data_IF_023803687776
#
_entry.id   IF_023803687776
#
_cell.length_a   1.000
_cell.length_b   1.000
_cell.length_c   1.000
_cell.angle_alpha   90.00
_cell.angle_beta   90.00
_cell.angle_gamma   90.00
#
_symmetry.space_group_name_H-M   'P 1'
#
loop_
_entity.id
_entity.type
_entity.pdbx_description
1 polymer ?
#
# COMPACT_ATOMS: atom_id res chain seq x y z
N UNK A 1 -11.61 -3.49 -0.59
CA UNK A 1 -12.26 -2.28 -0.86
C UNK A 1 -11.67 -1.48 -0.09
N UNK A 2 -11.27 -0.21 0.46
CA UNK A 2 -11.00 0.04 1.79
C UNK A 2 -11.89 0.32 3.06
N UNK A 3 -13.18 0.40 2.62
CA UNK A 3 -14.03 0.38 3.19
C UNK A 3 -14.62 -1.62 3.52
N UNK A 4 -13.51 -2.12 3.64
CA UNK A 4 -13.60 -3.53 4.78
C UNK A 4 -12.85 -3.33 6.14
N UNK A 5 -11.94 -2.30 6.05
CA UNK A 5 -11.26 -1.96 7.49
C UNK A 5 -12.31 -0.19 8.32
N UNK A 6 -12.70 0.29 7.06
CA UNK A 6 -13.54 1.33 8.23
C UNK A 6 -15.06 1.15 8.08
N UNK A 7 -15.33 1.33 9.65
CA UNK A 7 -16.71 1.54 9.99
C UNK A 7 -17.52 1.92 8.86
N UNK A 8 -18.77 0.97 8.40
CA UNK A 8 -19.70 0.98 7.68
C UNK A 8 -20.41 2.23 7.93
N UNK A 9 -20.29 3.27 9.18
CA UNK A 9 -20.92 4.09 9.78
C UNK A 9 -20.28 5.50 9.86
N UNK A 10 -19.62 6.28 9.00
CA UNK A 10 -19.19 7.67 9.26
C UNK A 10 -20.09 8.38 9.80
N UNK A 11 -20.57 8.59 11.09
CA UNK A 11 -21.48 10.02 11.49
C UNK A 11 -20.68 10.75 12.05
N UNK A 12 -19.78 11.96 11.65
CA UNK A 12 -19.39 12.96 12.01
C UNK A 12 -20.03 13.66 12.99
N UNK A 13 -21.14 13.83 12.91
CA UNK A 13 -21.84 14.74 13.96
C UNK A 13 -23.35 14.40 13.76
N UNK A 14 -24.23 14.29 14.57
CA UNK A 14 -25.62 14.78 14.56
C UNK A 14 -26.18 15.97 14.95
N UNK A 15 -27.23 16.16 14.03
CA UNK A 15 -28.02 17.21 14.51
C UNK A 15 -29.20 16.60 14.73
N UNK A 16 -29.98 17.14 15.91
CA UNK A 16 -31.19 16.79 16.58
C UNK A 16 -32.21 17.69 16.86
N UNK A 17 -33.11 17.98 16.59
CA UNK A 17 -34.25 18.62 17.46
C UNK A 17 -35.10 18.01 18.57
N UNK A 18 -34.99 18.88 19.91
CA UNK A 18 -36.12 18.14 21.20
C UNK A 18 -37.43 18.67 20.96
N UNK A 19 -38.17 18.37 22.31
CA UNK A 19 -39.26 18.28 22.23
C UNK A 19 -40.09 20.12 22.54
N UNK A 20 -39.17 20.31 22.14
CA UNK A 20 -39.27 22.74 22.54
C UNK A 20 -39.16 22.85 21.30
N UNK A 21 -38.29 21.96 19.94
CA UNK A 21 -38.06 22.36 18.46
C UNK A 21 -36.37 23.12 18.20
N UNK A 22 -35.63 23.00 19.91
CA UNK A 22 -34.95 23.87 19.65
C UNK A 22 -33.83 22.92 18.50
N UNK A 23 -32.63 22.79 17.82
CA UNK A 23 -31.37 22.22 17.32
C UNK A 23 -30.58 21.84 17.98
N UNK A 24 -29.82 20.60 18.12
CA UNK A 24 -28.83 20.59 18.70
C UNK A 24 -27.54 20.25 18.00
N UNK A 25 -26.45 20.00 18.11
CA UNK A 25 -25.59 19.25 17.79
C UNK A 25 -24.28 18.51 18.37
N UNK A 26 -24.28 17.22 18.36
CA UNK A 26 -23.03 16.62 18.78
C UNK A 26 -22.28 15.82 18.18
N UNK A 27 -20.98 15.77 18.18
CA UNK A 27 -20.34 15.01 17.89
C UNK A 27 -20.36 13.48 17.42
N UNK A 28 -20.60 12.85 16.40
CA UNK A 28 -20.54 11.15 16.55
C UNK A 28 -20.53 10.23 17.57
N UNK A 29 -19.12 10.98 18.38
CA UNK A 29 -18.43 10.10 19.66
C UNK A 29 -18.93 10.26 20.77
N UNK A 30 -19.60 11.88 21.01
CA UNK A 30 -20.11 11.79 22.44
C UNK A 30 -20.86 11.30 22.88
N UNK A 31 -20.44 10.76 24.28
CA UNK A 31 -21.40 9.82 24.79
C UNK A 31 -22.49 10.22 25.77
N UNK A 32 -23.85 9.61 25.67
CA UNK A 32 -24.85 10.34 25.88
C UNK A 32 -25.64 9.23 26.97
N UNK A 33 -25.67 9.76 28.21
CA UNK A 33 -26.61 8.59 28.98
C UNK A 33 -28.03 8.73 28.82
N UNK A 34 -28.61 7.67 27.99
CA UNK A 34 -29.97 7.83 27.37
C UNK A 34 -30.95 6.68 28.65
N UNK A 35 -32.13 6.69 28.51
CA UNK A 35 -32.84 5.48 29.55
C UNK A 35 -32.88 4.39 28.57
N UNK A 36 -31.69 3.69 27.47
CA UNK A 36 -31.60 3.09 26.79
C UNK A 36 -30.23 2.39 27.38
N UNK A 37 -29.56 3.34 28.34
CA UNK A 37 -28.16 3.07 28.81
C UNK A 37 -27.06 3.98 27.80
N UNK A 38 -25.98 4.00 28.46
CA UNK A 38 -24.79 4.93 27.74
C UNK A 38 -25.11 4.33 26.22
N UNK A 39 -24.95 4.85 25.55
CA UNK A 39 -24.52 5.25 23.92
C UNK A 39 -23.80 6.23 23.29
N UNK A 40 -23.23 5.83 22.24
CA UNK A 40 -22.76 7.30 21.05
C UNK A 40 -23.63 7.93 20.54
N UNK A 41 -23.49 9.04 20.37
CA UNK A 41 -24.33 10.56 19.81
C UNK A 41 -25.05 9.73 18.30
N UNK A 42 -23.81 8.72 17.82
CA UNK A 42 -24.08 8.39 16.32
C UNK A 42 -25.38 7.26 16.24
N UNK A 43 -25.68 6.93 17.77
CA UNK A 43 -26.15 5.45 17.98
C UNK A 43 -27.96 6.32 17.88
N UNK A 44 -27.84 7.36 18.32
CA UNK A 44 -29.19 8.19 18.88
C UNK A 44 -30.53 7.67 17.79
N UNK A 45 -31.50 7.50 18.68
CA UNK A 45 -33.11 7.03 17.56
C UNK A 45 -33.90 8.19 18.15
N UNK A 46 -34.85 8.36 17.24
CA UNK A 46 -35.99 9.51 17.30
C UNK A 46 -36.88 8.20 18.39
N UNK A 47 -37.35 9.33 19.57
CA UNK A 47 -37.67 8.63 21.19
C UNK A 47 -36.87 8.40 22.16
N UNK A 48 -35.11 8.72 21.64
CA UNK A 48 -34.58 8.25 23.05
C UNK A 48 -34.32 9.62 23.58
N UNK A 49 -33.93 9.63 24.79
CA UNK A 49 -34.65 10.36 26.01
C UNK A 49 -33.28 11.13 26.69
N UNK A 50 -32.48 11.93 27.01
CA UNK A 50 -31.55 11.81 28.17
C UNK A 50 -31.71 13.57 28.74
N UNK A 51 -31.54 13.69 30.07
CA UNK A 51 -32.00 14.57 31.14
C UNK A 51 -32.97 14.57 30.78
N UNK A 52 -33.96 16.01 30.64
CA UNK A 52 -35.06 16.55 30.16
C UNK A 52 -35.49 16.94 28.18
N UNK A 53 -34.21 16.45 27.77
CA UNK A 53 -34.40 16.31 26.48
C UNK A 53 -34.92 15.08 25.79
N UNK A 54 -35.92 15.08 24.79
CA UNK A 54 -36.40 14.13 23.88
C UNK A 54 -35.88 14.80 22.77
N UNK A 55 -35.39 13.28 21.72
CA UNK A 55 -35.14 13.24 20.14
C UNK A 55 -36.12 13.20 19.53
N UNK A 56 -36.94 14.12 18.82
CA UNK A 56 -37.93 14.28 18.15
C UNK A 56 -37.32 14.36 16.77
N UNK A 57 -36.51 14.73 16.42
CA UNK A 57 -35.88 14.54 15.10
C UNK A 57 -34.16 14.10 15.03
N UNK A 58 -33.86 13.27 14.11
CA UNK A 58 -32.38 13.15 13.66
C UNK A 58 -31.94 13.32 12.30
N UNK A 59 -30.97 14.18 11.80
CA UNK A 59 -29.97 14.04 10.77
C UNK A 59 -28.73 13.83 11.10
N UNK A 60 -28.26 12.58 10.53
CA UNK A 60 -26.88 12.04 10.57
C UNK A 60 -25.80 13.08 9.17
N UNK A 61 -24.75 13.48 9.82
CA UNK A 61 -23.81 14.25 8.88
C UNK A 61 -22.49 13.77 8.56
N UNK A 62 -21.91 13.28 7.36
CA UNK A 62 -20.57 13.36 7.68
C UNK A 62 -19.55 14.85 7.06
N UNK A 63 -18.70 14.81 8.18
CA UNK A 63 -17.44 16.12 7.37
C UNK A 63 -16.70 15.54 6.27
N UNK A 64 -16.57 16.46 4.91
CA UNK A 64 -16.15 16.15 4.33
C UNK A 64 -14.02 15.90 5.22
N UNK A 65 -13.48 14.97 3.99
CA UNK A 65 -12.02 14.69 4.45
C UNK A 65 -10.97 14.68 3.76
N UNK A 66 -10.20 15.20 3.46
CA UNK A 66 -8.96 14.90 2.54
C UNK A 66 -8.17 13.91 2.94
N UNK A 67 -8.24 12.96 2.39
CA UNK A 67 -6.95 11.63 2.54
C UNK A 67 -5.81 12.05 1.82
N UNK A 68 -4.61 11.86 3.26
CA UNK A 68 -3.19 11.45 2.79
C UNK A 68 -2.74 10.63 2.91
N UNK A 69 -1.43 10.23 2.64
CA UNK A 69 -0.91 8.71 2.16
C UNK A 69 0.51 9.40 2.35
N UNK A 70 1.25 9.09 3.86
CA UNK A 70 2.63 9.20 3.57
C UNK A 70 3.38 7.32 2.94
N UNK A 71 4.18 7.17 2.62
CA UNK A 71 4.74 6.49 1.63
C UNK A 71 6.03 5.90 2.35
N UNK A 72 6.17 4.51 1.79
CA UNK A 72 7.70 3.73 2.25
C UNK A 72 7.71 2.58 1.71
N UNK A 73 9.14 2.29 1.67
CA UNK A 73 9.29 1.40 1.10
C UNK A 73 10.36 0.11 1.20
N UNK A 74 10.41 -1.07 1.50
CA UNK A 74 10.97 -2.37 2.25
C UNK A 74 11.63 -2.96 1.20
N UNK A 75 12.92 -3.03 1.38
CA UNK A 75 13.70 -3.51 -0.01
C UNK A 75 13.68 -4.92 0.39
N UNK A 76 12.96 -6.14 0.32
CA UNK A 76 12.96 -7.61 0.64
C UNK A 76 14.12 -7.92 0.66
N UNK A 77 14.64 -8.23 -0.58
CA UNK A 77 15.57 -8.48 -1.06
C UNK A 77 16.83 -8.57 -0.14
N UNK A 78 17.12 -7.53 0.45
CA UNK A 78 18.04 -7.12 1.53
C UNK A 78 17.91 -7.80 2.90
N UNK A 79 16.80 -7.87 3.47
CA UNK A 79 16.48 -8.52 4.68
C UNK A 79 16.62 -10.10 4.90
N UNK A 80 17.56 -10.34 5.69
CA UNK A 80 18.05 -11.95 5.99
C UNK A 80 17.41 -12.39 7.39
N UNK A 81 16.54 -11.68 8.41
CA UNK A 81 16.00 -12.27 9.19
C UNK A 81 14.47 -11.65 9.73
N UNK A 82 13.89 -12.26 9.91
CA UNK A 82 12.60 -11.81 10.89
C UNK A 82 12.49 -10.86 12.05
N UNK A 83 13.60 -10.57 12.67
CA UNK A 83 14.25 -9.73 13.37
C UNK A 83 14.38 -8.45 13.11
N UNK A 84 15.59 -8.54 11.52
CA UNK A 84 15.49 -7.11 11.38
C UNK A 84 13.99 -6.70 10.30
N UNK A 85 13.70 -7.72 9.82
CA UNK A 85 11.96 -7.53 8.88
C UNK A 85 11.34 -6.26 10.32
N UNK A 86 11.35 -6.97 11.67
CA UNK A 86 10.64 -6.21 12.63
C UNK A 86 11.01 -4.96 13.04
N UNK A 87 12.51 -4.74 12.98
CA UNK A 87 13.25 -3.75 12.94
C UNK A 87 12.70 -2.53 11.60
N UNK A 88 13.09 -2.85 10.72
CA UNK A 88 12.61 -1.90 9.66
C UNK A 88 11.92 -1.20 9.61
N UNK A 89 10.65 -2.37 10.10
CA UNK A 89 9.32 -2.13 9.80
C UNK A 89 8.68 -0.97 11.12
N UNK A 90 9.78 -1.44 12.38
CA UNK A 90 9.25 0.14 13.19
C UNK A 90 9.69 1.15 12.31
N UNK A 91 11.06 1.17 12.01
CA UNK A 91 11.29 2.99 11.48
C UNK A 91 10.65 2.90 10.38
N UNK A 92 10.31 2.08 9.43
CA UNK A 92 9.17 2.74 8.57
C UNK A 92 8.16 3.40 8.99
N UNK A 93 7.48 2.81 10.32
CA UNK A 93 6.26 3.86 10.29
C UNK A 93 6.60 5.02 11.20
N UNK A 94 7.78 4.42 12.24
CA UNK A 94 7.78 5.40 13.02
C UNK A 94 8.46 6.95 12.56
N UNK A 95 9.48 6.64 10.90
CA UNK A 95 9.84 8.21 10.04
C UNK A 95 8.35 8.70 9.34
N UNK A 96 7.71 7.91 8.96
CA UNK A 96 6.34 7.88 8.67
C UNK A 96 5.19 9.12 9.52
N UNK A 97 5.14 8.45 10.82
CA UNK A 97 4.79 8.99 12.13
C UNK A 97 5.17 10.22 12.39
N UNK A 98 6.90 10.15 12.39
CA UNK A 98 7.21 11.74 12.40
C UNK A 98 7.19 13.05 11.11
N UNK A 99 7.36 12.32 9.70
CA UNK A 99 6.79 12.80 9.16
C UNK A 99 5.45 13.93 9.07
N UNK A 100 4.58 12.75 9.03
CA UNK A 100 3.02 13.59 9.56
C UNK A 100 2.70 14.81 10.56
N UNK A 101 3.51 14.16 11.45
CA UNK A 101 3.53 15.77 12.72
C UNK A 101 4.56 16.59 12.11
N UNK A 102 5.57 16.41 11.84
CA UNK A 102 6.54 17.80 11.08
C UNK A 102 6.34 18.57 9.93
N UNK A 103 5.51 17.59 8.81
CA UNK A 103 5.39 18.09 7.55
C UNK A 103 4.16 19.75 8.16
N UNK A 104 4.70 20.75 6.96
CA UNK A 104 4.01 21.59 6.62
C UNK A 104 2.94 21.69 6.01
N UNK A 105 1.77 21.93 6.24
CA UNK A 105 0.28 21.60 5.55
C UNK A 105 -0.33 22.89 5.29
N UNK A 106 -0.11 23.32 3.85
CA UNK A 106 -0.52 24.92 3.29
C UNK A 106 -2.09 24.99 3.59
N UNK A 107 -2.84 23.46 3.60
CA UNK A 107 -4.09 23.86 3.50
C UNK A 107 -4.11 22.81 5.13
N UNK A 108 -4.82 23.72 6.19
CA UNK A 108 -4.85 23.19 7.52
C UNK A 108 -5.71 22.00 7.80
N UNK A 109 -6.50 22.19 6.69
CA UNK A 109 -7.85 21.06 7.01
C UNK A 109 -7.08 19.76 7.02
N UNK A 110 -6.32 19.82 5.34
CA UNK A 110 -5.73 18.39 5.47
C UNK A 110 -4.87 18.09 6.96
N UNK A 111 -3.72 18.53 6.83
CA UNK A 111 -2.64 18.43 8.24
C UNK A 111 -3.74 18.15 9.43
N UNK A 112 -5.02 18.30 9.52
CA UNK A 112 -5.78 18.16 10.54
C UNK A 112 -6.09 16.34 10.19
N UNK A 113 -6.73 15.94 9.18
CA UNK A 113 -7.79 14.51 8.57
C UNK A 113 -5.91 13.52 8.53
N UNK A 114 -5.06 14.47 7.92
CA UNK A 114 -3.63 13.33 8.41
C UNK A 114 -3.29 13.01 9.39
N UNK A 115 -2.89 14.12 10.51
CA UNK A 115 -2.50 13.75 11.70
C UNK A 115 -4.03 12.73 12.83
N UNK A 116 -4.98 12.71 12.38
CA UNK A 116 -6.23 12.02 13.23
C UNK A 116 -6.03 10.22 12.58
N UNK A 117 -6.01 10.27 11.50
CA UNK A 117 -5.68 8.75 10.79
C UNK A 117 -4.47 8.33 10.62
N UNK A 118 -3.35 9.25 10.73
CA UNK A 118 -1.75 8.37 10.86
C UNK A 118 -1.69 7.64 9.51
N UNK A 119 -2.35 7.84 8.38
CA UNK A 119 -2.37 6.98 7.50
C UNK A 119 -1.02 6.82 6.55
N UNK A 120 -0.48 5.41 7.14
CA UNK A 120 1.02 5.16 6.14
C UNK A 120 0.48 4.04 4.89
N UNK A 121 1.45 4.05 3.98
CA UNK A 121 1.41 3.23 3.15
C UNK A 121 2.95 2.31 2.70
N UNK A 122 3.11 1.77 3.25
CA UNK A 122 4.65 0.92 3.53
C UNK A 122 4.74 -0.20 1.79
N UNK A 123 5.14 -0.02 0.95
CA UNK A 123 5.21 -1.29 0.21
C UNK A 123 6.67 -1.74 0.17
N UNK A 124 6.58 -3.33 -0.73
CA UNK A 124 7.35 -4.10 -1.06
C UNK A 124 8.18 -3.86 -2.08
N UNK A 125 9.72 -3.23 -2.34
CA UNK A 125 10.66 -3.18 -3.17
C UNK A 125 11.06 -4.46 -3.45
N UNK A 126 11.76 -4.82 -4.32
CA UNK A 126 12.89 -6.00 -4.75
C UNK A 126 12.18 -7.10 -5.15
N UNK A 127 10.99 -7.06 -5.00
CA UNK A 127 10.33 -8.59 -4.94
C UNK A 127 10.64 -8.90 -6.12
N UNK A 128 11.41 -9.24 -7.51
CA UNK A 128 11.75 -9.86 -7.94
C UNK A 128 13.45 -10.80 -7.68
N UNK A 129 14.25 -9.46 -7.41
CA UNK A 129 15.03 -9.64 -6.85
C UNK A 129 15.26 -10.90 -5.86
N UNK A 130 14.12 -10.90 -4.68
CA UNK A 130 14.08 -11.96 -3.62
C UNK A 130 13.40 -13.21 -4.33
N UNK A 131 12.78 -13.34 -5.22
CA UNK A 131 12.61 -14.46 -6.16
C UNK A 131 13.70 -15.06 -6.88
N UNK A 132 14.17 -14.02 -7.45
CA UNK A 132 15.38 -14.60 -8.37
C UNK A 132 16.74 -15.56 -7.49
N UNK A 133 16.79 -14.54 -6.04
CA UNK A 133 17.90 -15.33 -5.08
C UNK A 133 17.27 -17.07 -4.14
N UNK A 134 16.16 -16.71 -4.67
CA UNK A 134 15.28 -17.88 -3.75
C UNK A 134 14.49 -18.86 -4.67
N UNK A 135 15.31 -18.78 -6.18
CA UNK A 135 14.75 -19.55 -7.11
C UNK A 135 13.83 -20.01 -7.27
N UNK A 136 12.61 -19.00 -6.76
CA UNK A 136 11.17 -19.28 -7.31
C UNK A 136 10.59 -18.29 -8.31
N UNK A 137 9.46 -18.81 -8.96
CA UNK A 137 9.02 -18.12 -9.94
C UNK A 137 7.23 -17.42 -9.84
N UNK A 138 7.37 -16.30 -10.48
CA UNK A 138 5.82 -15.78 -10.36
C UNK A 138 4.95 -17.16 -11.01
N UNK A 139 4.93 -18.05 -12.02
CA UNK A 139 4.40 -19.30 -12.54
C UNK A 139 3.89 -20.48 -11.75
N UNK A 140 4.88 -20.21 -11.26
CA UNK A 140 4.65 -21.81 -10.12
C UNK A 140 4.32 -21.45 -8.99
N UNK A 141 3.69 -22.96 -8.87
CA UNK A 141 2.78 -23.42 -7.63
C UNK A 141 3.89 -22.19 -6.49
N UNK A 142 5.05 -23.21 -6.07
CA UNK A 142 5.83 -23.11 -5.40
C UNK A 142 6.41 -21.49 -5.08
N UNK A 143 6.67 -20.60 -6.28
CA UNK A 143 6.44 -19.04 -6.13
C UNK A 143 5.44 -18.78 -5.52
N UNK A 144 3.72 -19.02 -6.00
CA UNK A 144 3.15 -18.55 -5.54
C UNK A 144 2.72 -18.53 -4.13
N UNK A 145 3.42 -19.36 -3.33
CA UNK A 145 3.29 -19.98 -1.97
C UNK A 145 4.21 -19.17 -1.34
N UNK A 146 5.35 -18.66 -1.90
CA UNK A 146 6.59 -18.04 -1.23
C UNK A 146 6.36 -16.32 -1.52
N UNK A 147 5.76 -16.05 -2.40
CA UNK A 147 4.79 -14.70 -2.70
C UNK A 147 3.76 -14.70 -1.36
N UNK A 148 3.15 -15.42 -0.91
CA UNK A 148 2.09 -15.11 0.13
C UNK A 148 3.56 -15.24 1.44
N UNK A 149 3.85 -15.87 1.60
CA UNK A 149 4.92 -15.71 2.94
C UNK A 149 5.43 -14.38 2.84
N UNK A 150 5.82 -13.99 1.71
CA UNK A 150 6.41 -12.73 1.77
C UNK A 150 5.64 -11.80 1.75
N UNK A 151 4.15 -11.77 1.46
CA UNK A 151 3.44 -10.65 1.81
C UNK A 151 2.67 -10.85 3.29
N UNK A 152 2.65 -11.95 3.80
CA UNK A 152 2.22 -12.00 5.15
C UNK A 152 2.83 -11.47 5.89
N UNK A 153 4.32 -12.04 5.77
CA UNK A 153 5.71 -11.23 6.60
C UNK A 153 5.45 -9.65 6.76
N UNK A 154 5.69 -9.17 5.62
CA UNK A 154 5.59 -7.62 5.54
C UNK A 154 4.46 -7.32 6.09
N UNK A 155 3.25 -7.64 6.19
CA UNK A 155 2.03 -6.91 6.87
C UNK A 155 2.06 -7.12 8.36
N UNK A 156 2.48 -8.95 8.75
CA UNK A 156 2.53 -9.13 10.05
C UNK A 156 3.66 -8.11 10.57
N UNK A 157 5.18 -7.89 10.18
CA UNK A 157 5.78 -7.06 10.93
C UNK A 157 5.47 -5.76 11.33
N UNK A 158 4.55 -5.28 9.72
CA UNK A 158 4.37 -3.59 10.18
C UNK A 158 3.08 -3.63 11.14
N UNK A 159 2.13 -4.48 11.06
CA UNK A 159 1.05 -4.60 11.88
C UNK A 159 2.00 -4.41 13.55
N UNK A 160 2.90 -5.60 14.13
CA UNK A 160 3.32 -5.58 14.96
C UNK A 160 4.35 -4.23 15.46
N UNK A 161 4.44 -3.56 14.71
CA UNK A 161 5.34 -2.42 14.31
C UNK A 161 4.23 -1.51 14.66
N UNK A 162 3.82 -1.04 14.77
CA UNK A 162 2.33 -0.53 14.33
C UNK A 162 1.73 -0.02 15.52
N UNK A 163 1.07 -1.47 16.46
CA UNK A 163 0.73 -2.03 17.83
C UNK A 163 2.18 -1.41 18.51
N UNK A 164 3.02 -1.39 18.55
CA UNK A 164 4.31 -1.22 19.37
C UNK A 164 4.68 0.54 19.43
N UNK A 165 4.29 0.92 18.37
CA UNK A 165 4.16 2.59 18.20
C UNK A 165 3.10 2.91 18.97
N UNK A 166 1.65 2.36 18.97
CA UNK A 166 0.73 2.57 19.59
C UNK A 166 0.55 2.62 20.63
N UNK A 167 1.04 1.54 21.80
CA UNK A 167 1.65 1.74 23.16
C UNK A 167 2.78 2.45 23.46
N UNK A 168 3.75 3.51 22.16
CA UNK A 168 4.77 3.98 22.94
C UNK A 168 4.05 5.43 22.95
N UNK A 169 3.43 5.85 21.56
CA UNK A 169 2.95 6.97 21.49
C UNK A 169 1.45 7.09 21.40
N UNK A 170 0.60 6.35 21.41
CA UNK A 170 -0.97 6.38 21.32
C UNK A 170 -1.56 5.84 20.08
N UNK A 171 -2.29 5.51 19.92
CA UNK A 171 -3.27 5.13 18.90
C UNK A 171 -3.31 6.30 17.82
N UNK A 172 -3.99 6.35 16.63
CA UNK A 172 -4.56 7.14 15.57
C UNK A 172 -5.59 7.47 16.64
N UNK A 173 -5.75 8.84 16.62
CA UNK A 173 -6.96 9.74 17.12
C UNK A 173 -8.33 8.83 16.73
N UNK A 174 -8.11 8.70 15.67
CA UNK A 174 -9.86 8.56 14.90
C UNK A 174 -9.90 6.98 15.07
N UNK A 175 -9.13 6.20 15.75
CA UNK A 175 -9.22 4.71 15.63
C UNK A 175 -10.48 3.98 16.01
N UNK A 176 -11.36 4.57 16.64
CA UNK A 176 -12.64 4.50 16.47
C UNK A 176 -13.12 4.17 15.28
N UNK A 177 -13.16 5.30 14.22
CA UNK A 177 -13.64 4.67 13.17
C UNK A 177 -12.89 3.48 11.80
N UNK A 178 -12.15 2.65 12.63
CA UNK A 178 -11.54 1.52 12.12
C UNK A 178 -11.94 0.29 12.57
N UNK A 179 -12.06 -0.70 12.29
CA UNK A 179 -12.33 -2.16 12.75
C UNK A 179 -11.28 -2.94 13.74
N UNK A 180 -10.12 -2.07 13.80
CA UNK A 180 -8.99 -2.49 14.51
C UNK A 180 -9.52 -2.51 16.03
N UNK A 181 -10.15 -1.85 17.00
CA UNK A 181 -10.64 -1.98 18.38
C UNK A 181 -11.37 -3.23 18.09
N UNK A 182 -12.12 -4.11 17.42
CA UNK A 182 -13.20 -4.81 17.15
C UNK A 182 -12.33 -6.04 16.84
N UNK A 183 -10.80 -6.43 16.91
CA UNK A 183 -10.24 -7.04 16.35
C UNK A 183 -10.21 -7.42 14.81
N UNK A 184 -10.79 -6.64 13.94
CA UNK A 184 -10.36 -7.57 12.96
C UNK A 184 -8.99 -7.61 12.10
N UNK A 185 -8.56 -8.10 11.40
CA UNK A 185 -7.38 -8.52 10.72
C UNK A 185 -7.33 -8.66 8.93
N UNK A 186 -6.95 -8.27 7.70
CA UNK A 186 -6.82 -8.48 6.54
C UNK A 186 -7.66 -9.83 5.84
N UNK A 187 -6.94 -10.78 6.72
CA UNK A 187 -7.54 -12.27 6.32
C UNK A 187 -8.90 -12.41 6.58
N UNK A 188 -9.45 -11.62 7.64
CA UNK A 188 -11.23 -12.21 7.40
C UNK A 188 -12.12 -11.61 6.65
N UNK A 189 -11.49 -10.73 5.65
CA UNK A 189 -12.37 -9.96 4.59
C UNK A 189 -11.62 -10.18 3.16
N UNK A 190 -10.44 -11.07 3.42
CA UNK A 190 -9.94 -11.37 1.90
C UNK A 190 -10.94 -12.38 1.61
N UNK A 191 -10.61 -12.17 0.03
CA UNK A 191 -11.92 -13.27 -1.05
C UNK A 191 -11.01 -14.28 -1.41
N UNK A 192 -12.23 -15.01 -0.77
CA UNK A 192 -12.00 -16.93 -0.93
C UNK A 192 -11.66 -17.14 -2.11
N UNK A 193 -11.71 -16.59 -3.22
CA UNK A 193 -11.25 -17.29 -4.31
C UNK A 193 -9.86 -17.54 -4.87
N UNK A 194 -9.00 -16.44 -3.51
CA UNK A 194 -7.46 -16.76 -3.66
C UNK A 194 -6.92 -17.50 -3.47
N UNK A 195 -7.57 -18.19 -2.02
CA UNK A 195 -7.12 -19.74 -1.74
C UNK A 195 -7.31 -20.73 -2.33
N UNK A 196 -7.93 -20.75 -3.90
CA UNK A 196 -7.97 -21.44 -4.67
C UNK A 196 -6.39 -21.49 -5.66
N UNK A 197 -6.00 -20.25 -5.56
CA UNK A 197 -4.60 -20.07 -6.47
C UNK A 197 -3.17 -21.26 -6.04
N UNK A 198 -3.40 -21.42 -5.02
CA UNK A 198 -2.20 -22.43 -4.07
C UNK A 198 -2.51 -22.74 -2.80
N UNK A 199 -2.30 -23.83 -2.44
CA UNK A 199 -2.33 -24.49 -0.90
C UNK A 199 -1.61 -22.92 0.38
N UNK A 200 -2.18 -22.15 0.72
CA UNK A 200 -1.58 -21.20 1.43
C UNK A 200 -1.46 -21.76 3.14
N UNK A 201 -0.03 -21.30 3.83
CA UNK A 201 -0.47 -21.92 5.04
C UNK A 201 0.10 -20.99 5.74
N UNK A 202 -0.71 -19.99 6.58
CA UNK A 202 -0.32 -18.82 8.08
C UNK A 202 1.35 -19.34 8.35
N UNK A 203 2.07 -18.19 8.55
CA UNK A 203 3.16 -18.58 9.00
C UNK A 203 3.86 -17.94 10.70
N UNK A 204 2.53 -17.27 10.69
CA UNK A 204 2.79 -16.18 12.30
C UNK A 204 1.61 -16.50 13.20
N UNK A 205 1.44 -16.24 14.43
CA UNK A 205 0.53 -16.13 15.60
C UNK A 205 -0.25 -15.06 15.21
N UNK A 206 -1.48 -15.33 14.42
CA UNK A 206 -2.56 -13.67 13.91
C UNK A 206 -3.26 -13.67 14.98
N UNK A 207 -3.62 -14.86 15.83
CA UNK A 207 -4.61 -14.62 17.09
C UNK A 207 -3.70 -14.29 18.11
N UNK A 208 -2.61 -14.19 18.97
CA UNK A 208 -1.89 -13.57 19.23
C UNK A 208 -1.90 -12.04 19.24
N UNK A 209 -1.26 -11.44 17.68
CA UNK A 209 -1.71 -10.55 17.56
C UNK A 209 -2.64 -9.64 17.75
N UNK A 210 -3.77 -10.42 17.25
CA UNK A 210 -5.34 -9.33 17.33
C UNK A 210 -5.62 -9.53 18.40
N UNK A 211 -5.41 -10.54 20.11
CA UNK A 211 -6.05 -10.19 21.02
C UNK A 211 -5.19 -8.77 21.50
N UNK A 212 -3.96 -8.70 21.34
CA UNK A 212 -2.37 -7.91 21.94
C UNK A 212 -3.55 -6.55 21.05
N UNK A 213 -3.53 -6.27 19.85
CA UNK A 213 -4.30 -5.35 19.39
C UNK A 213 -5.95 -4.85 20.05
N UNK A 214 -6.96 -5.52 20.14
CA UNK A 214 -8.17 -5.56 20.57
C UNK A 214 -7.98 -4.78 22.36
N UNK A 215 -7.00 -5.51 23.32
CA UNK A 215 -6.34 -4.89 24.00
C UNK A 215 -5.82 -3.65 24.38
N UNK A 216 -5.02 -3.26 23.18
CA UNK A 216 -4.52 -1.94 23.39
C UNK A 216 -5.36 -0.70 22.23
N UNK A 217 -6.96 -1.47 22.41
CA UNK A 217 -7.57 -0.53 21.37
C UNK A 217 -7.51 -0.01 20.18
N UNK A 218 -6.39 -1.25 19.36
CA UNK A 218 -6.17 -0.61 18.05
C UNK A 218 -4.86 -0.57 17.98
N UNK A 219 -4.04 0.56 16.80
CA UNK A 219 -2.29 0.63 16.65
C UNK A 219 -2.35 1.95 15.89
N UNK A 220 -1.43 2.47 15.74
CA UNK A 220 -0.82 3.91 15.72
C UNK A 220 -1.49 4.51 14.42
N UNK A 221 -1.60 3.47 13.01
CA UNK A 221 -2.13 4.13 12.40
C UNK A 221 -3.26 3.71 11.67
N UNK A 222 -3.83 4.18 10.79
CA UNK A 222 -5.29 3.81 10.48
C UNK A 222 -5.13 2.35 9.62
N UNK A 223 -4.03 2.83 8.35
CA UNK A 223 -3.41 1.79 7.37
C UNK A 223 -2.43 2.07 7.52
N UNK A 224 -1.92 0.68 6.95
CA UNK A 224 -0.26 0.28 7.00
C UNK A 224 0.52 -0.13 6.02
N UNK A 225 -0.26 -0.30 4.64
CA UNK A 225 0.06 -1.30 3.17
C UNK A 225 -0.15 -0.76 2.30
N UNK A 226 0.41 -0.01 0.97
CA UNK A 226 0.01 -0.04 0.18
C UNK A 226 1.04 -0.62 -1.15
N UNK A 227 1.14 -0.35 -1.97
CA UNK A 227 2.03 -1.01 -3.18
C UNK A 227 1.54 0.00 -4.28
N UNK A 228 2.27 0.95 -4.23
CA UNK A 228 3.22 2.13 -5.56
C UNK A 228 4.18 1.36 -5.82
N UNK A 229 3.64 2.54 -7.62
CA UNK A 229 4.86 2.03 -7.90
C UNK A 229 6.04 2.98 -7.84
N UNK A 230 7.62 2.17 -8.11
CA UNK A 230 8.82 2.71 -7.46
C UNK A 230 9.77 2.81 -8.37
N UNK A 231 9.55 3.80 -9.65
CA UNK A 231 10.36 4.02 -10.20
C UNK A 231 12.16 4.62 -9.82
N UNK A 232 11.87 5.61 -8.89
CA UNK A 232 13.08 6.66 -9.04
C UNK A 232 13.97 6.03 -7.38
N UNK A 233 12.72 5.55 -6.86
CA UNK A 233 13.03 5.34 -5.57
C UNK A 233 13.49 3.38 -5.29
N UNK A 234 13.12 2.56 -6.35
CA UNK A 234 14.18 1.86 -6.33
C UNK A 234 15.35 1.66 -7.38
N UNK A 235 15.34 2.87 -8.06
CA UNK A 235 16.88 3.19 -8.94
C UNK A 235 17.62 3.35 -7.82
N UNK A 236 16.95 4.58 -6.81
CA UNK A 236 18.23 4.95 -5.96
C UNK A 236 18.70 4.20 -4.99
N UNK A 237 17.85 2.71 -4.49
CA UNK A 237 17.74 1.32 -3.55
C UNK A 237 18.59 0.92 -4.32
N UNK A 238 19.06 0.87 -5.67
CA UNK A 238 20.07 0.09 -6.35
C UNK A 238 19.43 -1.40 -6.57
N UNK A 239 17.64 -1.58 -6.91
CA UNK A 239 16.82 -2.73 -6.44
C UNK A 239 15.56 -2.67 -7.72
N UNK A 240 14.91 -3.81 -7.51
CA UNK A 240 13.95 -3.95 -8.42
C UNK A 240 12.62 -3.21 -8.53
N UNK A 241 11.53 -2.85 -9.17
CA UNK A 241 10.89 -2.01 -9.13
C UNK A 241 9.76 -3.04 -8.32
N UNK A 242 9.12 -2.54 -6.78
CA UNK A 242 7.89 -2.82 -6.19
C UNK A 242 7.67 -4.77 -6.49
N UNK A 243 6.74 -5.18 -6.43
CA UNK A 243 5.94 -6.17 -6.76
C UNK A 243 6.11 -7.30 -8.06
N UNK A 244 6.84 -5.74 -9.26
CA UNK A 244 6.88 -6.63 -10.69
C UNK A 244 7.62 -6.83 -11.01
N UNK A 245 7.86 -8.09 -12.10
CA UNK A 245 9.11 -8.96 -12.36
C UNK A 245 9.63 -7.70 -13.51
N UNK A 246 11.04 -8.08 -13.64
CA UNK A 246 11.86 -7.32 -14.38
C UNK A 246 11.53 -6.94 -15.80
N UNK A 247 11.45 -5.88 -16.31
CA UNK A 247 11.04 -5.67 -18.31
C UNK A 247 12.18 -6.36 -19.04
N UNK A 248 13.02 -5.99 -18.62
CA UNK A 248 15.01 -6.36 -19.08
C UNK A 248 16.02 -6.31 -17.94
N UNK A 249 16.93 -7.34 -18.34
CA UNK A 249 18.11 -7.37 -17.30
C UNK A 249 18.74 -6.46 -17.32
N UNK A 250 18.97 -5.36 -18.30
CA UNK A 250 19.50 -3.90 -18.31
C UNK A 250 18.64 -2.64 -19.14
N UNK A 251 18.47 -2.06 -18.49
CA UNK A 251 17.70 -1.04 -19.44
C UNK A 251 18.65 0.41 -19.15
N UNK A 252 18.33 1.25 -20.25
CA UNK A 252 18.80 2.75 -20.29
C UNK A 252 17.49 3.24 -20.06
N UNK A 253 17.61 3.80 -18.83
CA UNK A 253 17.00 5.02 -18.05
C UNK A 253 17.04 6.25 -18.20
N UNK A 254 16.49 7.07 -19.37
CA UNK A 254 16.80 8.42 -19.40
C UNK A 254 16.20 9.77 -18.34
N UNK A 255 16.47 10.71 -17.91
CA UNK A 255 15.58 11.56 -16.64
C UNK A 255 16.85 12.69 -17.04
N UNK A 256 16.13 13.89 -17.52
CA UNK A 256 16.38 15.35 -17.85
C UNK A 256 17.80 15.85 -17.70
N UNK A 257 18.41 14.68 -18.55
CA UNK A 257 19.58 14.90 -19.60
C UNK A 257 20.55 13.53 -19.15
N UNK A 258 19.64 13.21 -17.85
CA UNK A 258 21.25 12.00 -17.08
C UNK A 258 20.69 10.77 -18.00
N UNK A 259 21.73 10.22 -18.41
CA UNK A 259 21.45 8.64 -18.86
C UNK A 259 22.25 7.91 -17.93
N UNK A 260 20.92 6.81 -16.91
CA UNK A 260 21.31 6.04 -15.96
C UNK A 260 21.55 4.57 -17.14
N UNK A 261 22.49 3.57 -16.77
CA UNK A 261 22.61 2.55 -17.62
C UNK A 261 22.18 1.75 -15.81
N UNK A 262 21.37 1.17 -16.12
CA UNK A 262 20.62 0.22 -15.14
C UNK A 262 20.71 -1.07 -15.31
N UNK A 263 21.18 -1.93 -14.37
CA UNK A 263 21.28 -3.35 -14.50
C UNK A 263 20.19 -4.11 -13.05
N UNK A 264 19.78 -5.39 -13.60
CA UNK A 264 18.60 -5.93 -12.45
C UNK A 264 19.92 -6.28 -11.61
N UNK A 265 19.82 -6.57 -10.00
CA UNK A 265 20.83 -6.83 -9.14
C UNK A 265 21.54 -8.15 -8.96
N UNK A 266 22.49 -8.92 -9.09
CA UNK A 266 22.90 -9.98 -9.45
C UNK A 266 22.85 -10.66 -10.51
N UNK A 267 22.41 -9.85 -12.02
CA UNK A 267 22.13 -10.36 -12.91
C UNK A 267 23.45 -11.00 -13.45
N UNK A 268 24.68 -11.09 -13.38
CA UNK A 268 25.73 -11.63 -13.76
C UNK A 268 25.68 -13.13 -13.32
N UNK A 269 24.95 -13.39 -12.38
CA UNK A 269 24.81 -14.62 -11.98
C UNK A 269 23.35 -15.24 -11.39
N UNK A 270 22.81 -14.44 -11.87
CA UNK A 270 21.00 -15.14 -11.97
C UNK A 270 20.16 -14.26 -13.00
N UNK A 271 20.67 -14.22 -13.85
CA UNK A 271 19.97 -14.32 -15.15
C UNK A 271 18.81 -14.90 -15.45
N UNK A 272 19.43 -16.10 -15.13
CA UNK A 272 18.96 -17.25 -15.54
C UNK A 272 17.42 -17.60 -14.24
N UNK A 273 17.49 -16.41 -13.54
CA UNK A 273 16.30 -16.87 -12.43
C UNK A 273 15.41 -16.03 -12.62
N UNK A 274 15.86 -14.68 -13.33
CA UNK A 274 14.89 -13.45 -13.15
C UNK A 274 13.82 -14.28 -14.45
N UNK A 275 12.49 -13.54 -14.06
CA UNK A 275 11.39 -13.68 -15.04
C UNK A 275 11.15 -12.14 -15.73
N UNK A 276 11.18 -12.09 -17.07
CA UNK A 276 10.89 -11.09 -17.33
C UNK A 276 9.26 -10.93 -17.60
N UNK A 277 8.89 -9.69 -17.14
CA UNK A 277 7.15 -9.54 -17.41
C UNK A 277 6.55 -9.49 -18.49
N UNK A 278 7.52 -9.21 -19.71
CA UNK A 278 6.45 -9.35 -20.90
C UNK A 278 6.30 -11.02 -21.26
N UNK A 279 6.74 -12.02 -20.45
CA UNK A 279 6.67 -13.26 -20.58
C UNK A 279 5.99 -13.86 -19.70
N UNK A 280 5.64 -13.32 -18.32
CA UNK A 280 4.54 -13.89 -17.06
C UNK A 280 3.22 -14.01 -17.92
N UNK A 281 2.46 -14.89 -17.72
CA UNK A 281 0.97 -14.53 -18.59
C UNK A 281 0.24 -13.65 -17.53
N UNK A 282 -0.60 -12.69 -17.62
CA UNK A 282 -1.51 -12.21 -16.96
C UNK A 282 -2.88 -12.73 -16.22
N UNK A 283 -2.77 -14.00 -16.19
CA UNK A 283 -3.33 -15.00 -14.81
C UNK A 283 -2.18 -14.97 -13.83
N UNK A 284 -0.79 -15.29 -14.61
CA UNK A 284 0.03 -15.54 -12.94
C UNK A 284 0.04 -14.14 -12.71
N UNK A 285 0.66 -13.15 -13.33
CA UNK A 285 0.70 -11.75 -13.02
C UNK A 285 -0.93 -11.29 -11.85
N UNK A 286 -2.06 -11.22 -12.26
CA UNK A 286 -3.46 -11.36 -11.67
C UNK A 286 -3.22 -12.05 -10.28
N UNK A 287 -3.34 -13.25 -10.39
CA UNK A 287 -3.06 -14.58 -9.16
C UNK A 287 -1.76 -13.74 -7.81
N UNK A 288 -0.95 -13.33 -8.79
CA UNK A 288 0.30 -13.04 -7.36
C UNK A 288 -0.06 -11.45 -7.06
N UNK A 289 -0.24 -10.55 -7.88
CA UNK A 289 -1.87 -9.27 -7.02
C UNK A 289 -2.55 -9.91 -6.34
N UNK A 290 -3.38 -10.34 -6.41
CA UNK A 290 -4.99 -11.35 -5.57
C UNK A 290 -3.97 -11.65 -4.27
N UNK A 291 -2.62 -12.75 -4.15
CA UNK A 291 -2.62 -13.18 -2.91
C UNK A 291 -1.72 -11.90 -2.28
N UNK A 292 -1.25 -10.63 -2.96
CA UNK A 292 -0.72 -9.71 -2.11
C UNK A 292 -2.04 -9.14 -1.50
N UNK A 293 -2.77 -9.20 -2.04
CA UNK A 293 -4.05 -8.02 -2.19
C UNK A 293 -4.65 -8.13 -0.38
N UNK A 294 -4.64 -9.56 -0.54
CA UNK A 294 -4.85 -10.64 0.89
C UNK A 294 -4.32 -10.17 2.13
N UNK A 295 -3.16 -9.08 1.69
CA UNK A 295 -2.25 -8.76 2.95
C UNK A 295 -2.18 -7.40 2.42
N UNK A 296 -3.17 -6.75 2.15
CA UNK A 296 -2.94 -5.19 1.73
C UNK A 296 -3.96 -4.58 1.67
N UNK A 297 -4.13 -3.48 3.28
CA UNK A 297 -5.52 -2.52 3.49
C UNK A 297 -5.79 -1.65 2.71
N UNK A 298 -5.04 -0.66 2.01
CA UNK A 298 -5.34 -0.22 0.86
C UNK A 298 -5.02 -0.60 -0.97
N UNK A 299 -4.42 0.14 -1.36
CA UNK A 299 -4.99 -0.87 -2.83
C UNK A 299 -3.00 -1.13 -3.40
N UNK A 300 -3.33 -1.67 -4.63
CA UNK A 300 -2.11 -1.96 -5.84
C UNK A 300 -1.80 -1.58 -6.94
N UNK A 301 -1.00 -0.73 -6.86
CA UNK A 301 -0.77 -0.17 -8.91
C UNK A 301 -0.58 -1.51 -9.43
N UNK A 302 -1.20 -2.37 -9.99
CA UNK A 302 -1.20 -3.43 -10.45
C UNK A 302 -0.85 -3.74 -12.42
N UNK A 303 0.34 -3.20 -12.55
CA UNK A 303 0.34 -3.11 -13.93
C UNK A 303 0.91 -4.54 -14.34
N UNK A 304 0.02 -5.09 -16.04
CA UNK A 304 0.08 -5.58 -16.74
C UNK A 304 1.00 -5.33 -18.24
N UNK A 305 1.60 -6.47 -18.34
CA UNK A 305 2.31 -6.27 -19.46
C UNK A 305 2.05 -7.79 -21.09
N UNK A 306 2.07 -7.16 -22.12
CA UNK A 306 1.01 -7.90 -23.54
C UNK A 306 2.76 -7.65 -24.45
N UNK A 307 2.85 -8.68 -25.14
CA UNK A 307 3.77 -8.63 -26.07
C UNK A 307 2.75 -8.28 -27.40
N UNK A 308 2.84 -7.13 -28.22
CA UNK A 308 2.21 -6.82 -29.14
C UNK A 308 2.60 -6.72 -30.52
N UNK A 309 3.71 -7.50 -30.89
CA UNK A 309 4.87 -7.40 -32.50
C UNK A 309 4.45 -8.39 -33.34
N UNK A 310 4.17 -7.34 -34.23
CA UNK A 310 3.64 -8.28 -35.99
C UNK A 310 2.60 -8.07 -35.94
N UNK A 311 1.65 -8.70 -35.87
CA UNK A 311 0.35 -8.90 -36.44
C UNK A 311 -0.55 -9.50 -35.31
N UNK A 312 0.05 -9.74 -34.07
CA UNK A 312 -0.27 -9.94 -32.52
C UNK A 312 -1.58 -8.71 -32.34
N UNK A 313 -2.61 -9.51 -32.20
CA UNK A 313 -3.73 -9.04 -31.53
C UNK A 313 -4.38 -9.34 -30.07
N UNK A 314 -4.93 -8.53 -29.30
CA UNK A 314 -5.38 -8.78 -28.22
C UNK A 314 -6.97 -8.65 -28.85
N UNK A 315 -7.64 -10.22 -28.28
CA UNK A 315 -8.95 -10.42 -28.85
C UNK A 315 -9.62 -9.35 -27.44
N UNK A 316 -11.25 -8.89 -28.31
CA UNK A 316 -12.00 -8.02 -27.19
C UNK A 316 -12.45 -9.11 -26.04
N UNK A 317 -12.81 -10.74 -26.23
CA UNK A 317 -13.10 -11.47 -24.80
C UNK A 317 -11.93 -12.24 -24.12
N UNK A 318 -10.62 -11.90 -24.91
CA UNK A 318 -9.82 -11.89 -23.88
C UNK A 318 -9.79 -10.33 -22.63
N UNK A 319 -10.05 -9.77 -23.54
CA UNK A 319 -9.68 -8.34 -22.43
C UNK A 319 -10.69 -8.97 -21.47
N UNK A 320 -11.98 -8.96 -21.82
CA UNK A 320 -13.07 -9.10 -21.17
C UNK A 320 -13.04 -10.19 -20.04
N UNK A 321 -12.43 -11.54 -20.48
CA UNK A 321 -12.10 -12.59 -19.46
C UNK A 321 -10.78 -11.95 -18.31
N UNK A 322 -10.06 -11.00 -18.84
CA UNK A 322 -8.81 -10.92 -17.97
C UNK A 322 -9.78 -10.03 -16.61
N UNK A 323 -10.46 -9.39 -17.33
CA UNK A 323 -11.15 -8.06 -16.57
C UNK A 323 -11.92 -9.07 -15.38
N UNK A 324 -12.95 -10.20 -15.85
CA UNK A 324 -13.66 -10.91 -14.94
C UNK A 324 -13.19 -11.19 -14.02
N UNK A 325 -11.97 -12.19 -14.68
CA UNK A 325 -11.10 -13.10 -13.39
C UNK A 325 -10.11 -12.31 -12.41
N UNK A 326 -9.77 -10.93 -12.89
CA UNK A 326 -9.31 -9.81 -11.68
C UNK A 326 -10.47 -9.39 -11.07
N UNK A 327 -11.77 -8.97 -11.33
CA UNK A 327 -12.96 -9.06 -10.31
C UNK A 327 -13.00 -10.36 -9.22
N UNK A 328 -13.33 -11.67 -10.08
CA UNK A 328 -13.03 -12.95 -9.23
C UNK A 328 -12.42 -12.87 -8.39
N UNK A 329 -11.25 -12.50 -8.23
CA UNK A 329 -9.95 -12.59 -7.31
C UNK A 329 -9.95 -12.07 -6.35
N UNK A 330 -10.92 -10.77 -6.37
CA UNK A 330 -10.56 -9.24 -5.92
C UNK A 330 -9.97 -8.11 -5.66
N UNK A 331 -9.55 -8.46 -7.14
CA UNK A 331 -8.23 -6.96 -6.93
C UNK A 331 -9.00 -5.78 -7.17
N UNK A 332 -7.96 -5.02 -6.71
CA UNK A 332 -9.24 -3.72 -5.63
C UNK A 332 -8.90 -2.82 -7.13
N UNK A 333 -7.28 -2.42 -7.92
CA UNK A 333 -7.08 -1.73 -8.98
C UNK A 333 -6.72 -2.18 -9.99
N UNK A 334 -6.08 -1.79 -10.94
CA UNK A 334 -5.58 -2.00 -12.30
C UNK A 334 -4.47 -0.42 -12.43
N UNK A 335 -3.47 -0.79 -13.08
CA UNK A 335 -2.82 1.00 -12.94
C UNK A 335 -2.76 0.57 -14.91
N UNK A 336 -1.01 -0.10 -14.66
CA UNK A 336 -0.81 0.50 -16.47
C UNK A 336 -1.24 -1.00 -16.85
N UNK A 337 -1.58 -0.94 -18.32
CA UNK A 337 -1.80 -2.19 -19.29
C UNK A 337 -0.44 -2.12 -20.31
N UNK A 338 0.63 -2.28 -20.22
CA UNK A 338 1.82 -1.76 -21.11
C UNK A 338 2.02 -2.80 -22.07
N UNK A 339 2.23 -2.63 -23.08
CA UNK A 339 2.38 -3.10 -24.35
C UNK A 339 4.18 -2.86 -25.04
N UNK A 340 4.87 -4.11 -25.54
CA UNK A 340 5.94 -4.52 -26.07
C UNK A 340 6.00 -4.28 -27.28
N UNK A 341 5.74 -3.16 -27.86
CA UNK A 341 6.01 -3.10 -29.52
C UNK A 341 7.05 -3.63 -30.37
N UNK A 342 7.31 -3.57 -31.67
CA UNK A 342 8.18 -3.56 -32.33
C UNK A 342 9.56 -2.68 -31.97
N UNK A 343 9.54 -1.34 -31.76
CA UNK A 343 10.58 -0.88 -31.71
C UNK A 343 11.40 -0.84 -29.89
N UNK A 344 10.77 -1.87 -29.28
CA UNK A 344 11.32 -2.30 -28.18
C UNK A 344 11.81 -1.66 -27.21
N UNK A 345 12.27 -1.64 -26.03
CA UNK A 345 13.24 -0.78 -25.73
C UNK A 345 14.45 -0.77 -25.33
N UNK A 346 15.37 0.27 -25.28
CA UNK A 346 16.77 0.77 -25.80
C UNK A 346 17.52 0.40 -24.37
N UNK A 347 18.37 -0.83 -24.63
CA UNK A 347 19.22 -1.43 -24.24
C UNK A 347 20.40 -1.33 -23.60
N UNK A 348 21.25 -1.42 -22.79
CA UNK A 348 22.98 -1.24 -23.00
C UNK A 348 23.30 -1.86 -23.64
N UNK A 349 23.00 -2.62 -24.26
CA UNK A 349 23.54 -3.18 -25.96
C UNK A 349 23.38 -2.20 -27.02
N UNK A 350 22.76 -1.44 -27.21
CA UNK A 350 22.46 -0.89 -28.42
C UNK A 350 23.06 0.46 -28.21
N UNK A 351 24.21 0.56 -27.34
CA UNK A 351 24.92 1.93 -26.98
C UNK A 351 26.17 1.43 -27.94
N UNK A 352 26.87 2.32 -28.99
CA UNK A 352 27.87 1.63 -29.29
C UNK A 352 29.00 1.78 -28.38
N UNK A 353 29.70 0.68 -27.95
CA UNK A 353 31.05 0.39 -27.30
C UNK A 353 31.80 1.77 -27.22
N UNK A 354 31.78 2.98 -26.31
CA UNK A 354 32.80 4.04 -26.45
C UNK A 354 33.96 3.50 -25.99
N UNK A 355 34.87 3.45 -27.40
CA UNK A 355 36.38 3.30 -26.88
C UNK A 355 36.73 4.13 -25.94
N UNK A 356 37.26 3.34 -24.88
CA UNK A 356 38.10 4.63 -23.64
C UNK A 356 38.52 5.30 -24.43
N UNK A 357 38.60 6.78 -24.07
CA UNK A 357 39.25 7.80 -23.92
C UNK A 357 38.98 8.41 -22.74
N UNK A 358 40.40 7.70 -22.08
CA UNK A 358 40.51 8.88 -20.72
C UNK A 358 41.36 10.14 -20.98
N UNK A 359 40.69 11.11 -21.56
CA UNK A 359 41.42 12.43 -21.68
C UNK A 359 40.61 13.25 -20.42
N UNK A 360 41.86 13.67 -19.89
CA UNK A 360 41.89 14.08 -18.41
C UNK A 360 42.03 15.65 -19.16
N UNK A 361 41.00 16.71 -18.49
CA UNK A 361 40.67 18.00 -18.16
C UNK A 361 40.80 18.78 -16.87
N UNK A 362 40.94 18.93 -15.97
CA UNK A 362 40.98 19.74 -14.97
C UNK A 362 40.46 21.62 -15.68
N UNK A 363 39.98 22.19 -14.98
CA UNK A 363 39.33 23.34 -15.42
C UNK A 363 38.32 23.20 -15.94
N UNK A 364 37.36 24.12 -15.11
CA UNK A 364 36.79 25.11 -14.08
C UNK A 364 35.83 25.24 -13.77
N UNK A 365 35.97 25.63 -12.01
CA UNK A 365 34.71 25.75 -11.43
C UNK A 365 33.94 27.13 -11.77
N UNK A 366 32.87 27.07 -12.30
CA UNK A 366 31.93 28.44 -12.08
C UNK A 366 30.38 27.98 -11.47
N UNK A 367 30.21 27.87 -10.71
CA UNK A 367 28.81 28.42 -9.98
C UNK A 367 27.86 29.31 -10.25
N UNK A 368 26.92 28.40 -11.38
CA UNK A 368 26.04 29.92 -11.76
C UNK A 368 24.66 29.03 -11.51
N UNK A 369 23.74 29.34 -9.86
CA UNK A 369 22.72 29.32 -9.71
C UNK A 369 21.82 28.51 -10.37
N UNK A 370 21.35 27.56 -9.35
CA UNK A 370 20.06 26.42 -9.62
C UNK A 370 18.89 27.19 -9.14
N UNK A 371 18.58 27.71 -10.31
CA UNK A 371 16.82 28.28 -10.44
C UNK A 371 15.81 27.35 -9.88
N UNK A 372 16.28 26.17 -9.37
CA UNK A 372 15.25 25.19 -9.27
C UNK A 372 14.40 25.11 -7.55
N UNK A 373 15.05 26.40 -6.90
CA UNK A 373 14.74 26.16 -5.35
C UNK A 373 14.41 27.61 -4.86
N UNK A 374 13.60 28.36 -5.75
CA UNK A 374 13.05 29.68 -5.66
C UNK A 374 11.66 29.45 -5.98
N UNK A 375 10.79 29.38 -4.58
CA UNK A 375 9.24 29.41 -4.48
C UNK A 375 8.50 28.37 -5.43
#
# INVERSE_FOLDING_TARGET
NILELYSDKDVSFIEFEDGAGARHRFDGETLLHTQRGPLHACNLQVGDTFGETEVTRITQRSSPEVATCNLAGIVVSNIESDAQYEEVAYYALLMIDKCIHLAHYELPHVGFTSRQRLNAGVGILGLAHLMARKHQSYTSISGKQFIHQTAERHYYYLLKASLRLGKELGNAPWMHKTRWPQGWLPMDTANPNVDKVADFKPQFDWEALRRAIVANGGIRNSVLVAHMPTETSANASGTTNGLYPVRELTMIKTDNQRVNYWAAPDSDTLADRYESAWDVPTQDMTEMYAIVQKWTDQGISADFYRRVIGDASIASSELISDYLYRVKLGLKSKYYMNQKTSNGMRQVADVPAVAAAVADTAADAQDADCEACTL
#
